data_IF_659353725505
#
_entry.id   IF_659353725505
#
_cell.length_a   1.000
_cell.length_b   1.000
_cell.length_c   1.000
_cell.angle_alpha   90.00
_cell.angle_beta   90.00
_cell.angle_gamma   90.00
#
_symmetry.space_group_name_H-M   'P 1'
#
loop_
_entity.id
_entity.type
_entity.pdbx_description
1 polymer ?
#
# COMPACT_ATOMS: atom_id res chain seq x y z
N UNK A 1 21.92 26.78 -36.05
CA UNK A 1 20.99 26.78 -36.22
C UNK A 1 20.80 25.25 -36.93
N UNK A 2 19.78 25.17 -36.11
CA UNK A 2 18.81 23.95 -36.12
C UNK A 2 19.31 22.34 -36.56
N UNK A 3 19.37 21.33 -36.09
CA UNK A 3 18.01 20.82 -35.47
C UNK A 3 17.78 19.13 -34.42
N UNK A 4 17.34 19.42 -33.34
CA UNK A 4 16.64 18.61 -32.46
C UNK A 4 16.09 17.24 -32.84
N UNK A 5 16.38 16.09 -32.69
CA UNK A 5 16.09 14.72 -32.67
C UNK A 5 16.17 14.06 -31.29
N UNK A 6 15.25 14.35 -30.32
CA UNK A 6 14.91 13.50 -29.34
C UNK A 6 14.14 12.34 -29.42
N UNK A 7 15.03 11.01 -29.27
CA UNK A 7 14.44 9.87 -29.03
C UNK A 7 15.03 9.37 -27.58
N UNK A 8 14.21 9.57 -26.81
CA UNK A 8 13.84 9.55 -25.73
C UNK A 8 13.45 7.52 -25.50
N UNK A 9 14.48 6.90 -25.19
CA UNK A 9 14.67 5.53 -24.57
C UNK A 9 14.40 5.26 -23.52
N UNK A 10 13.15 4.87 -22.92
CA UNK A 10 13.20 4.40 -21.31
C UNK A 10 13.79 3.13 -21.22
N UNK A 11 15.58 3.66 -20.37
CA UNK A 11 15.93 2.82 -19.96
C UNK A 11 14.92 1.63 -18.94
N UNK A 12 14.46 0.68 -19.05
CA UNK A 12 14.31 -0.74 -18.23
C UNK A 12 15.69 -0.31 -17.35
N UNK A 13 15.82 -0.02 -15.84
CA UNK A 13 16.81 -0.60 -14.85
C UNK A 13 16.25 -1.62 -14.31
N UNK A 14 17.34 -2.89 -14.43
CA UNK A 14 17.21 -4.42 -13.57
C UNK A 14 18.45 -4.12 -12.76
N UNK A 15 17.98 -4.21 -11.05
CA UNK A 15 18.85 -4.44 -10.09
C UNK A 15 19.16 -5.76 -9.91
N UNK A 16 18.77 -7.28 -10.92
CA UNK A 16 18.96 -7.91 -10.08
C UNK A 16 20.00 -9.18 -10.98
N UNK A 17 20.96 -8.24 -11.26
CA UNK A 17 21.61 -8.62 -11.85
C UNK A 17 23.84 -7.90 -11.40
N UNK A 18 23.72 -9.43 -10.25
CA UNK A 18 25.24 -9.55 -10.49
C UNK A 18 25.15 -10.83 -9.16
N UNK A 19 26.19 -11.31 -9.99
CA UNK A 19 26.06 -13.07 -10.06
C UNK A 19 27.33 -13.45 -8.81
N UNK A 20 26.53 -14.79 -8.12
CA UNK A 20 27.47 -15.57 -8.27
C UNK A 20 26.50 -17.46 -8.19
N UNK A 21 26.57 -18.16 -9.35
CA UNK A 21 26.54 -18.91 -9.48
C UNK A 21 24.94 -19.83 -9.77
N UNK A 22 24.52 -19.87 -10.92
CA UNK A 22 23.44 -20.90 -11.23
C UNK A 22 22.00 -20.69 -10.10
N UNK A 23 21.14 -20.34 -10.95
CA UNK A 23 19.96 -20.67 -10.75
C UNK A 23 18.91 -19.06 -10.83
N UNK A 24 18.07 -18.63 -11.40
CA UNK A 24 17.08 -17.91 -11.90
C UNK A 24 16.86 -17.27 -12.82
N UNK A 25 16.92 -17.85 -14.50
CA UNK A 25 16.26 -17.34 -15.13
C UNK A 25 14.91 -16.38 -14.90
N UNK A 26 14.49 -15.01 -14.86
CA UNK A 26 13.48 -14.76 -15.30
C UNK A 26 12.70 -15.07 -16.61
N UNK A 27 11.60 -15.49 -16.43
CA UNK A 27 10.63 -15.70 -17.93
C UNK A 27 10.57 -14.37 -18.07
N UNK A 28 11.61 -14.16 -18.94
CA UNK A 28 11.69 -12.54 -19.70
C UNK A 28 10.25 -13.20 -20.83
N UNK A 29 8.86 -13.05 -20.27
CA UNK A 29 7.72 -12.64 -21.12
C UNK A 29 8.14 -11.36 -21.56
N UNK A 30 8.54 -11.14 -22.88
CA UNK A 30 8.78 -9.86 -23.42
C UNK A 30 7.44 -8.86 -24.17
N UNK A 31 7.33 -7.89 -23.56
CA UNK A 31 6.12 -7.23 -23.67
C UNK A 31 5.72 -6.33 -24.87
N UNK A 32 4.49 -7.35 -25.26
CA UNK A 32 4.18 -6.56 -26.33
C UNK A 32 2.86 -6.61 -26.46
N UNK A 33 2.17 -5.32 -26.69
CA UNK A 33 1.11 -4.51 -26.47
C UNK A 33 0.08 -5.47 -27.08
N UNK A 34 0.32 -5.80 -28.25
CA UNK A 34 -0.91 -7.11 -28.53
C UNK A 34 -1.21 -8.38 -27.85
N UNK A 35 -0.35 -8.64 -27.10
CA UNK A 35 -0.83 -9.74 -26.03
C UNK A 35 -2.06 -9.27 -24.65
N UNK A 36 -1.99 -7.83 -24.44
CA UNK A 36 -3.23 -7.61 -23.63
C UNK A 36 -4.37 -7.43 -23.74
N UNK A 37 -4.57 -6.97 -25.26
CA UNK A 37 -6.03 -6.96 -25.88
C UNK A 37 -6.56 -8.36 -26.37
N UNK A 38 -5.40 -9.58 -26.55
CA UNK A 38 -6.22 -10.47 -26.85
C UNK A 38 -6.25 -11.48 -25.66
N UNK A 39 -5.90 -11.42 -24.65
CA UNK A 39 -5.72 -11.59 -23.36
C UNK A 39 -7.80 -10.91 -23.00
N UNK A 40 -7.66 -9.61 -22.68
CA UNK A 40 -8.45 -9.45 -22.61
C UNK A 40 -9.99 -10.08 -23.09
N UNK A 41 -9.83 -10.51 -24.35
CA UNK A 41 -10.96 -11.14 -25.01
C UNK A 41 -10.71 -12.22 -24.83
N UNK A 42 -10.15 -13.42 -24.62
CA UNK A 42 -9.79 -14.60 -24.41
C UNK A 42 -10.67 -14.77 -23.12
N UNK A 43 -10.19 -13.56 -22.02
CA UNK A 43 -10.50 -13.79 -20.78
C UNK A 43 -12.45 -13.40 -20.41
N UNK A 44 -12.41 -12.57 -20.93
CA UNK A 44 -14.31 -12.19 -21.22
C UNK A 44 -14.95 -13.68 -21.59
N UNK A 45 -14.67 -13.98 -22.83
CA UNK A 45 -15.10 -14.94 -23.87
C UNK A 45 -15.28 -16.67 -22.65
N UNK A 46 -13.90 -16.73 -21.89
CA UNK A 46 -14.01 -18.06 -20.74
C UNK A 46 -14.44 -17.21 -19.46
N UNK A 47 -14.57 -16.42 -18.74
CA UNK A 47 -15.73 -16.03 -17.85
C UNK A 47 -17.21 -16.30 -18.18
N UNK A 48 -17.59 -15.59 -19.60
CA UNK A 48 -18.89 -16.09 -19.97
C UNK A 48 -19.37 -17.62 -19.72
N UNK A 49 -18.46 -18.35 -20.22
CA UNK A 49 -18.23 -20.00 -20.18
C UNK A 49 -18.06 -20.24 -19.04
N UNK A 50 -17.93 -19.21 -17.86
CA UNK A 50 -17.57 -20.12 -16.24
C UNK A 50 -16.23 -20.71 -16.15
N UNK A 51 -15.51 -20.97 -17.49
CA UNK A 51 -14.12 -21.82 -17.39
C UNK A 51 -12.84 -21.04 -16.62
N UNK A 52 -12.90 -21.00 -15.56
CA UNK A 52 -12.01 -19.79 -14.49
C UNK A 52 -10.69 -20.71 -14.60
N UNK A 53 -10.69 -21.82 -14.81
CA UNK A 53 -9.09 -22.97 -15.15
C UNK A 53 -8.52 -22.02 -16.18
N UNK A 54 -9.28 -21.81 -17.67
CA UNK A 54 -8.47 -21.26 -18.29
C UNK A 54 -8.14 -20.05 -18.21
N UNK A 55 -8.94 -18.97 -17.18
CA UNK A 55 -8.87 -17.19 -17.40
C UNK A 55 -7.61 -17.72 -15.97
N UNK A 56 -7.01 -18.22 -15.05
CA UNK A 56 -6.49 -18.53 -14.12
C UNK A 56 -4.91 -18.95 -15.28
N UNK A 57 -5.23 -19.93 -15.81
CA UNK A 57 -4.08 -20.47 -17.08
C UNK A 57 -3.28 -19.53 -17.70
N UNK A 58 -4.07 -18.23 -18.14
CA UNK A 58 -4.08 -17.10 -19.14
C UNK A 58 -3.23 -16.23 -18.06
N UNK A 59 -3.88 -15.73 -17.19
CA UNK A 59 -3.04 -15.06 -15.85
C UNK A 59 -1.93 -15.57 -15.14
N UNK A 60 -1.38 -16.97 -15.10
CA UNK A 60 -0.08 -17.39 -14.85
C UNK A 60 0.85 -17.09 -15.66
N UNK A 61 0.46 -16.74 -17.22
CA UNK A 61 1.23 -16.93 -17.69
C UNK A 61 1.82 -15.38 -17.98
N UNK A 62 1.18 -14.24 -17.46
CA UNK A 62 1.66 -12.72 -17.62
C UNK A 62 2.32 -12.69 -16.35
N UNK A 63 2.80 -11.04 -16.70
CA UNK A 63 3.66 -10.43 -15.03
C UNK A 63 2.28 -9.14 -14.63
N UNK A 64 2.62 -9.14 -13.17
CA UNK A 64 1.73 -8.49 -12.27
C UNK A 64 1.36 -7.13 -13.21
N UNK A 65 2.71 -6.49 -13.71
CA UNK A 65 2.32 -5.14 -14.49
C UNK A 65 1.41 -5.83 -15.64
N UNK A 66 1.64 -6.77 -16.58
CA UNK A 66 0.59 -7.07 -18.08
C UNK A 66 -0.96 -7.10 -17.27
N UNK A 67 -1.06 -7.93 -15.77
CA UNK A 67 -2.64 -8.57 -15.23
C UNK A 67 -2.97 -7.33 -14.85
N UNK A 68 -2.40 -5.69 -14.15
CA UNK A 68 -2.95 -4.44 -14.26
C UNK A 68 -3.35 -3.73 -15.20
N UNK A 69 -2.45 -4.29 -16.22
CA UNK A 69 -3.11 -3.74 -17.81
C UNK A 69 -4.77 -4.08 -17.85
N UNK A 70 -4.50 -5.36 -18.05
CA UNK A 70 -6.26 -5.92 -17.98
C UNK A 70 -6.49 -5.44 -17.22
N UNK A 71 -6.87 -5.51 -15.76
CA UNK A 71 -7.31 -4.82 -14.70
C UNK A 71 -7.95 -3.59 -15.24
N UNK A 72 -7.08 -2.24 -15.26
CA UNK A 72 -7.03 -0.94 -15.92
C UNK A 72 -8.17 -1.02 -17.42
N UNK A 73 -8.12 -1.96 -18.47
CA UNK A 73 -9.07 -2.25 -19.42
C UNK A 73 -10.41 -2.18 -18.86
N UNK A 74 -10.66 -3.35 -17.55
CA UNK A 74 -11.94 -3.78 -17.88
C UNK A 74 -12.55 -2.92 -16.44
N UNK A 75 -11.90 -1.77 -16.07
CA UNK A 75 -11.95 -0.51 -15.41
C UNK A 75 -12.72 0.69 -16.41
N UNK A 76 -12.37 0.78 -17.15
CA UNK A 76 -12.42 1.65 -18.10
C UNK A 76 -13.76 1.98 -18.79
N UNK A 77 -14.26 0.53 -18.84
CA UNK A 77 -15.16 0.17 -19.65
C UNK A 77 -16.63 -0.28 -18.23
N UNK A 78 -16.01 0.30 -17.23
CA UNK A 78 -17.16 -0.28 -16.03
C UNK A 78 -17.31 -1.61 -15.81
N UNK A 79 -16.56 -2.33 -16.35
CA UNK A 79 -16.07 -3.51 -15.91
C UNK A 79 -15.86 -4.27 -14.54
N UNK A 80 -15.99 -5.71 -14.40
CA UNK A 80 -15.27 -5.75 -13.17
C UNK A 80 -15.16 -7.73 -13.60
N UNK A 81 -13.96 -8.14 -13.53
CA UNK A 81 -13.62 -9.23 -13.52
C UNK A 81 -13.98 -10.53 -12.58
N UNK A 82 -13.69 -9.55 -11.16
CA UNK A 82 -14.33 -9.68 -9.84
C UNK A 82 -15.85 -10.05 -9.69
N UNK A 83 -16.13 -9.06 -10.12
CA UNK A 83 -17.73 -8.90 -10.18
C UNK A 83 -17.98 -10.29 -10.62
N UNK A 84 -17.64 -10.76 -12.16
CA UNK A 84 -18.15 -11.73 -13.43
C UNK A 84 -18.18 -12.96 -12.49
N UNK A 85 -17.27 -12.92 -11.87
CA UNK A 85 -17.01 -14.16 -10.81
C UNK A 85 -17.64 -14.19 -9.42
N UNK A 86 -18.43 -13.33 -9.02
CA UNK A 86 -19.06 -13.48 -7.84
C UNK A 86 -19.69 -14.40 -7.45
N UNK A 87 -20.75 -14.89 -8.39
CA UNK A 87 -21.81 -15.97 -8.42
C UNK A 87 -21.28 -17.48 -8.66
N UNK A 88 -19.72 -17.68 -8.13
CA UNK A 88 -18.89 -19.19 -7.92
C UNK A 88 -19.05 -19.53 -6.19
N UNK A 89 -19.24 -20.05 -5.96
CA UNK A 89 -18.92 -20.55 -4.62
C UNK A 89 -17.22 -20.13 -4.32
N UNK A 90 -17.08 -19.45 -3.32
CA UNK A 90 -15.54 -19.05 -3.07
C UNK A 90 -15.11 -20.29 -2.37
N UNK A 91 -14.03 -20.61 -3.97
CA UNK A 91 -12.95 -21.93 -3.90
C UNK A 91 -11.87 -20.84 -3.51
N UNK A 92 -11.04 -22.19 -3.43
CA UNK A 92 -8.98 -21.33 -3.56
C UNK A 92 -8.56 -20.97 -4.93
N UNK A 93 -9.41 -21.17 -6.15
CA UNK A 93 -9.26 -20.94 -7.69
C UNK A 93 -9.90 -19.27 -7.33
N UNK A 94 -10.64 -18.83 -6.47
CA UNK A 94 -11.32 -17.68 -6.74
C UNK A 94 -10.21 -17.04 -5.99
N UNK A 95 -9.65 -17.18 -5.09
CA UNK A 95 -8.88 -16.44 -4.11
C UNK A 95 -7.86 -16.04 -4.94
N UNK A 96 -7.37 -17.59 -5.91
CA UNK A 96 -6.14 -17.17 -6.28
C UNK A 96 -5.95 -16.59 -7.77
N UNK A 97 -7.27 -16.35 -8.74
CA UNK A 97 -7.58 -15.35 -9.67
C UNK A 97 -7.30 -13.90 -8.88
N UNK A 98 -8.09 -13.72 -7.82
CA UNK A 98 -8.19 -12.27 -7.25
C UNK A 98 -6.87 -11.66 -6.48
N UNK A 99 -6.06 -12.49 -5.94
CA UNK A 99 -4.20 -12.16 -5.86
C UNK A 99 -3.88 -12.35 -7.09
N UNK A 100 -3.91 -12.99 -8.11
CA UNK A 100 -3.47 -12.68 -9.26
C UNK A 100 -3.17 -10.71 -10.01
N UNK A 101 -4.78 -11.05 -9.52
CA UNK A 101 -5.64 -9.28 -10.36
C UNK A 101 -4.88 -8.26 -9.27
N UNK A 102 -4.64 -8.22 -8.46
CA UNK A 102 -3.97 -7.45 -7.35
C UNK A 102 -2.73 -7.43 -7.58
N UNK A 103 -2.51 -5.52 -7.78
CA UNK A 103 -1.13 -5.23 -7.52
C UNK A 103 -0.41 -5.62 -6.63
N UNK A 104 0.66 -6.08 -6.97
CA UNK A 104 2.12 -6.91 -6.10
C UNK A 104 1.92 -6.08 -4.92
N UNK A 105 1.78 -4.64 -4.76
CA UNK A 105 2.50 -3.82 -3.67
C UNK A 105 1.19 -3.80 -3.03
N UNK A 106 0.13 -4.32 -3.25
CA UNK A 106 -1.19 -3.94 -2.22
C UNK A 106 -0.59 -5.76 -1.45
N UNK A 107 -0.93 -6.82 -2.00
CA UNK A 107 -1.14 -8.17 -1.74
C UNK A 107 0.62 -8.01 -0.35
N UNK A 108 1.80 -7.66 -1.13
CA UNK A 108 2.83 -7.23 0.49
C UNK A 108 2.43 -6.60 1.42
N UNK A 109 1.59 -5.22 1.04
CA UNK A 109 0.99 -4.42 2.23
C UNK A 109 0.64 -5.34 3.22
N UNK A 110 -0.50 -6.05 2.85
CA UNK A 110 -1.49 -6.91 3.33
C UNK A 110 -0.68 -8.39 3.96
N UNK A 111 0.28 -8.71 3.69
CA UNK A 111 1.29 -9.36 4.12
C UNK A 111 1.95 -8.94 5.36
N UNK A 112 2.90 -8.10 4.91
CA UNK A 112 3.79 -7.27 6.05
C UNK A 112 2.90 -6.79 7.07
N UNK A 113 1.35 -6.11 7.16
CA UNK A 113 0.74 -5.66 8.39
C UNK A 113 0.48 -7.41 9.08
N UNK A 114 -0.08 -8.01 8.72
CA UNK A 114 -0.59 -9.28 9.36
C UNK A 114 1.08 -9.73 9.89
N UNK A 115 2.36 -10.10 9.26
CA UNK A 115 3.11 -10.58 9.80
C UNK A 115 3.82 -9.30 11.13
N UNK A 116 3.63 -8.21 10.53
CA UNK A 116 4.01 -7.31 12.10
C UNK A 116 2.60 -7.08 12.90
N UNK A 117 2.03 -7.30 13.08
CA UNK A 117 0.84 -7.11 14.16
C UNK A 117 0.62 -8.59 14.54
N UNK A 118 1.22 -9.92 13.75
CA UNK A 118 1.26 -11.01 14.76
C UNK A 118 2.83 -11.37 15.53
N UNK A 119 3.67 -10.06 15.26
CA UNK A 119 5.29 -10.21 16.10
C UNK A 119 5.26 -11.33 15.08
N UNK A 120 5.32 -12.08 14.03
CA UNK A 120 6.09 -12.97 13.22
C UNK A 120 7.36 -12.15 12.92
N UNK A 121 8.76 -11.89 12.68
CA UNK A 121 9.73 -11.70 12.77
C UNK A 121 10.34 -12.24 11.46
N UNK A 122 10.14 -13.69 11.35
CA UNK A 122 10.59 -14.08 10.28
C UNK A 122 10.61 -13.95 8.93
N UNK A 123 8.76 -14.12 8.74
CA UNK A 123 7.84 -13.05 7.67
C UNK A 123 8.26 -11.45 7.35
N UNK A 124 8.41 -11.02 8.30
CA UNK A 124 8.73 -9.83 8.12
C UNK A 124 9.99 -8.94 7.73
N UNK A 125 11.02 -9.86 8.32
CA UNK A 125 12.57 -10.01 7.55
C UNK A 125 12.65 -10.30 6.31
N UNK A 126 11.82 -11.35 5.92
CA UNK A 126 12.10 -12.26 4.32
C UNK A 126 11.42 -10.97 3.37
N UNK A 127 9.83 -11.16 3.95
CA UNK A 127 9.47 -9.17 2.95
C UNK A 127 10.70 -8.11 3.13
N UNK A 128 11.27 -7.84 4.34
CA UNK A 128 11.76 -6.84 3.68
C UNK A 128 13.37 -6.92 3.20
N UNK A 129 13.60 -8.59 3.15
CA UNK A 129 15.02 -8.28 2.30
C UNK A 129 14.57 -8.32 0.53
N UNK A 130 13.59 -8.71 0.59
CA UNK A 130 12.94 -9.11 -1.18
C UNK A 130 12.87 -7.46 -1.95
N UNK A 131 12.79 -6.28 -1.07
CA UNK A 131 12.80 -5.10 -1.40
C UNK A 131 14.03 -4.34 -1.27
N UNK A 132 14.79 -3.62 -2.34
CA UNK A 132 15.29 -2.53 -2.57
C UNK A 132 15.37 -1.79 -3.31
N UNK A 133 15.25 -0.38 -3.46
CA UNK A 133 14.91 0.71 -4.38
C UNK A 133 13.53 1.18 -4.21
N UNK A 134 13.01 1.42 -5.39
CA UNK A 134 11.12 1.86 -6.02
C UNK A 134 10.42 0.79 -5.76
N UNK A 135 10.59 -0.12 -5.68
CA UNK A 135 9.69 -0.76 -5.04
C UNK A 135 9.41 -1.05 -3.55
N UNK A 136 10.46 -0.81 -2.61
CA UNK A 136 10.19 -0.74 -1.38
C UNK A 136 9.32 0.94 -1.33
N UNK A 137 9.25 1.72 -1.28
CA UNK A 137 8.36 3.08 -1.61
C UNK A 137 6.88 2.72 -1.94
N UNK A 138 6.88 1.85 -3.26
CA UNK A 138 5.58 1.88 -3.66
C UNK A 138 4.52 0.80 -2.57
N UNK A 139 5.22 -0.17 -2.24
CA UNK A 139 4.71 -0.99 -0.73
C UNK A 139 4.33 0.07 0.49
N UNK A 140 5.46 1.08 0.92
CA UNK A 140 5.65 1.55 2.11
C UNK A 140 4.00 2.84 1.67
N UNK A 141 4.45 3.26 0.41
CA UNK A 141 3.03 4.04 0.39
C UNK A 141 1.95 3.72 0.09
N UNK A 142 1.24 2.29 -0.33
CA UNK A 142 0.37 1.00 -0.44
C UNK A 142 0.08 1.07 1.21
N UNK A 143 0.70 0.34 2.02
CA UNK A 143 1.23 -0.15 3.43
C UNK A 143 0.54 1.31 4.10
N UNK A 144 0.73 2.04 4.00
CA UNK A 144 0.39 3.94 4.87
C UNK A 144 -1.33 3.75 4.26
N UNK A 145 -1.81 3.51 2.94
CA UNK A 145 -3.08 3.77 3.06
C UNK A 145 -3.72 2.30 3.30
N UNK A 146 -3.36 1.02 3.41
CA UNK A 146 -3.96 0.25 3.51
C UNK A 146 -4.13 -0.01 5.69
N UNK A 147 -2.99 0.56 6.04
CA UNK A 147 -3.06 0.95 7.60
C UNK A 147 -4.32 2.18 7.92
N UNK A 148 -4.19 2.83 6.83
CA UNK A 148 -5.37 3.89 7.19
C UNK A 148 -6.74 3.60 6.97
N UNK A 149 -6.85 2.43 5.80
CA UNK A 149 -8.43 2.21 5.61
C UNK A 149 -8.65 0.99 6.86
N UNK A 150 -7.74 0.40 7.31
CA UNK A 150 -7.32 -1.04 8.19
C UNK A 150 -8.11 -0.67 9.62
N UNK A 151 -6.83 0.72 10.28
CA UNK A 151 -6.49 1.02 11.65
C UNK A 151 -6.46 2.83 11.54
N UNK A 152 -7.48 3.66 10.68
CA UNK A 152 -6.75 5.25 11.26
C UNK A 152 -6.28 5.63 12.04
N UNK A 153 -6.69 5.23 13.49
CA UNK A 153 -6.66 5.81 14.68
C UNK A 153 -4.77 5.72 14.25
N UNK A 154 -4.03 4.56 14.60
CA UNK A 154 -2.97 3.72 14.62
C UNK A 154 -2.02 4.76 13.04
N UNK A 155 -2.80 4.63 11.80
CA UNK A 155 -2.11 5.74 10.64
C UNK A 155 -1.84 7.32 11.45
N UNK A 156 -2.28 7.99 12.41
CA UNK A 156 -2.39 9.09 12.56
C UNK A 156 -1.56 9.19 13.97
N UNK A 157 -1.74 7.78 14.55
CA UNK A 157 -0.37 8.03 15.30
C UNK A 157 0.85 8.23 14.78
N UNK A 158 1.39 7.37 13.41
CA UNK A 158 2.43 7.15 12.82
C UNK A 158 2.74 8.68 12.12
N UNK A 159 2.10 8.74 11.62
CA UNK A 159 2.20 10.43 10.94
C UNK A 159 1.70 11.70 11.90
N UNK A 160 1.79 11.59 13.28
CA UNK A 160 1.91 12.62 14.27
C UNK A 160 3.61 11.89 14.62
N UNK A 161 4.19 11.00 14.90
CA UNK A 161 5.20 10.65 15.22
C UNK A 161 6.83 10.85 13.94
N UNK A 162 5.52 11.26 12.63
CA UNK A 162 6.75 11.49 11.38
C UNK A 162 6.54 12.95 11.33
N UNK A 163 5.37 13.83 11.45
CA UNK A 163 5.55 14.92 11.58
C UNK A 163 6.60 15.86 13.05
N UNK A 164 6.37 15.12 13.79
CA UNK A 164 6.88 15.72 14.81
C UNK A 164 8.84 15.36 15.03
N UNK A 165 8.89 14.24 14.62
CA UNK A 165 10.48 13.55 14.27
C UNK A 165 11.26 13.92 13.20
N UNK A 166 10.97 14.13 11.70
CA UNK A 166 11.94 14.06 10.92
C UNK A 166 11.58 15.15 10.01
N UNK A 167 12.58 16.16 9.64
CA UNK A 167 12.80 17.33 9.13
C UNK A 167 12.10 17.71 7.96
N UNK A 168 10.88 16.91 7.30
CA UNK A 168 10.89 17.09 6.04
C UNK A 168 9.66 17.40 6.13
N UNK A 169 8.85 17.07 6.89
CA UNK A 169 7.71 18.00 7.36
C UNK A 169 6.85 19.27 7.81
N UNK A 170 5.60 19.56 7.02
CA UNK A 170 5.84 21.16 8.00
C UNK A 170 5.01 21.47 8.83
N UNK A 171 5.65 21.96 10.13
CA UNK A 171 5.61 22.54 11.40
C UNK A 171 3.95 22.71 11.25
N UNK A 172 3.23 23.03 10.26
CA UNK A 172 1.55 23.31 10.41
C UNK A 172 0.61 22.50 10.06
N UNK A 173 1.80 20.91 9.93
CA UNK A 173 0.77 19.61 9.43
C UNK A 173 0.46 19.65 10.80
N UNK A 174 1.19 19.05 12.12
CA UNK A 174 0.67 18.55 13.00
C UNK A 174 -0.42 19.37 13.87
N UNK A 175 -0.11 20.27 14.14
CA UNK A 175 -1.27 21.58 14.21
C UNK A 175 -2.82 21.21 13.41
N UNK A 176 -2.68 21.22 12.05
CA UNK A 176 -3.70 20.62 11.24
C UNK A 176 -4.75 19.69 12.12
N UNK A 177 -3.14 18.27 11.93
CA UNK A 177 -4.01 17.13 12.06
C UNK A 177 -4.68 17.24 13.71
N UNK A 178 -4.07 17.69 14.33
CA UNK A 178 -4.35 18.17 15.86
C UNK A 178 -6.14 18.11 15.70
N UNK A 179 -6.37 19.18 15.23
CA UNK A 179 -7.63 20.00 14.52
C UNK A 179 -8.36 19.13 14.29
N UNK A 180 -8.14 18.75 13.06
CA UNK A 180 -8.46 17.62 12.13
C UNK A 180 -9.30 16.28 12.88
N UNK A 181 -8.23 16.34 13.88
CA UNK A 181 -8.87 15.10 14.46
C UNK A 181 -9.40 14.85 15.93
N UNK A 182 -9.51 16.19 16.58
CA UNK A 182 -9.89 16.32 18.29
C UNK A 182 -11.45 16.04 18.37
N UNK A 183 -12.73 16.28 16.85
CA UNK A 183 -13.59 15.81 17.02
C UNK A 183 -13.92 14.31 16.72
N UNK A 184 -12.92 13.57 16.33
CA UNK A 184 -13.47 12.44 15.69
C UNK A 184 -12.88 11.10 16.36
N UNK A 185 -11.77 11.14 16.86
CA UNK A 185 -11.01 10.05 17.36
C UNK A 185 -9.82 10.29 17.96
N UNK A 186 -9.04 11.61 18.45
CA UNK A 186 -7.86 12.10 18.93
C UNK A 186 -7.81 10.83 20.21
N UNK A 187 -8.40 11.11 21.14
CA UNK A 187 -8.24 10.05 22.54
C UNK A 187 -7.73 9.13 21.80
N UNK A 188 -8.59 8.14 21.11
CA UNK A 188 -7.66 6.61 20.56
C UNK A 188 -6.25 6.95 19.91
N UNK A 189 -6.25 7.94 19.39
CA UNK A 189 -5.29 7.95 18.29
C UNK A 189 -3.97 8.31 19.53
N UNK A 190 -4.15 8.72 20.61
CA UNK A 190 -3.16 9.31 21.94
C UNK A 190 -3.18 7.83 22.58
N UNK A 191 -4.22 7.31 22.82
CA UNK A 191 -3.84 6.01 23.48
C UNK A 191 -2.87 5.27 22.40
N UNK A 192 -3.35 4.82 20.99
CA UNK A 192 -2.17 4.00 20.41
C UNK A 192 -1.14 4.81 20.10
N UNK A 193 -1.00 5.69 20.10
CA UNK A 193 0.60 6.80 20.32
C UNK A 193 1.49 6.42 21.36
N UNK A 194 1.01 6.42 22.65
CA UNK A 194 1.44 5.86 23.94
C UNK A 194 2.13 4.55 23.58
N UNK A 195 1.27 3.85 23.54
CA UNK A 195 1.32 1.96 23.25
C UNK A 195 2.55 2.15 22.02
N UNK A 196 2.42 2.64 21.02
CA UNK A 196 3.76 2.58 19.81
C UNK A 196 4.52 3.19 20.41
N UNK A 197 4.99 4.05 20.96
CA UNK A 197 5.90 5.18 21.00
C UNK A 197 6.62 5.19 21.95
N UNK A 198 6.13 4.73 23.24
CA UNK A 198 6.29 4.94 24.74
C UNK A 198 6.43 6.44 25.14
N UNK A 199 5.67 7.34 24.51
CA UNK A 199 5.60 8.52 25.12
C UNK A 199 4.26 9.65 24.94
N UNK A 200 4.18 10.62 25.45
CA UNK A 200 2.80 10.75 24.94
C UNK A 200 2.72 12.13 23.89
N UNK A 201 1.62 11.80 23.10
CA UNK A 201 1.67 12.61 21.65
C UNK A 201 1.96 14.22 22.10
N UNK A 202 1.18 14.50 23.90
CA UNK A 202 1.21 15.85 24.49
C UNK A 202 2.77 16.12 24.68
N UNK A 203 3.75 15.16 25.02
CA UNK A 203 4.69 16.11 25.55
C UNK A 203 5.82 15.97 24.26
N UNK A 204 5.58 15.00 23.19
CA UNK A 204 5.79 15.71 21.80
C UNK A 204 5.78 16.78 21.26
N UNK A 205 4.90 16.71 21.09
CA UNK A 205 4.09 18.39 20.48
C UNK A 205 4.58 19.60 21.40
N UNK A 206 4.53 19.54 22.88
CA UNK A 206 5.41 20.61 23.57
C UNK A 206 6.76 20.87 23.41
N UNK A 207 7.56 19.40 23.24
CA UNK A 207 9.22 19.62 22.46
C UNK A 207 9.20 20.23 21.41
N UNK A 208 8.50 20.32 20.18
CA UNK A 208 8.24 20.72 19.32
C UNK A 208 7.58 22.23 19.38
N UNK A 209 6.76 22.29 19.44
CA UNK A 209 6.08 23.72 19.82
C UNK A 209 6.39 24.92 20.73
N UNK A 210 7.63 25.25 20.97
CA UNK A 210 7.46 26.34 22.56
C UNK A 210 6.57 27.46 22.17
N UNK A 211 6.29 27.77 23.15
CA UNK A 211 5.63 29.35 23.34
C UNK A 211 4.26 29.14 23.48
N UNK A 212 3.50 30.31 23.04
CA UNK A 212 1.64 30.34 23.22
C UNK A 212 1.38 29.63 22.42
N UNK A 213 1.87 29.08 21.19
CA UNK A 213 1.05 27.79 20.71
C UNK A 213 0.99 26.86 21.53
N UNK A 214 1.92 25.98 22.46
CA UNK A 214 1.95 25.22 23.19
C UNK A 214 0.64 25.26 23.85
N UNK A 215 -0.06 25.91 24.79
CA UNK A 215 -0.64 26.06 26.03
C UNK A 215 -2.23 25.62 24.48
N UNK A 216 -3.01 26.07 23.75
CA UNK A 216 -4.03 25.76 22.93
C UNK A 216 -3.49 24.23 22.80
N UNK A 217 -2.93 23.98 22.48
CA UNK A 217 -2.86 22.40 21.51
C UNK A 217 -2.42 21.51 22.28
N UNK A 218 -2.05 21.78 23.47
CA UNK A 218 -2.08 21.23 24.71
C UNK A 218 -3.20 21.10 25.67
N UNK A 219 -4.22 21.85 25.38
CA UNK A 219 -5.38 21.97 25.69
C UNK A 219 -6.09 21.07 25.30
N UNK A 220 -6.28 20.93 23.58
CA UNK A 220 -7.03 20.20 22.91
C UNK A 220 -6.96 18.48 23.06
N UNK A 221 -5.77 18.52 23.61
CA UNK A 221 -5.19 16.98 23.96
C UNK A 221 -5.04 16.84 25.53
N UNK A 222 -5.51 17.52 26.25
CA UNK A 222 -6.22 17.13 27.67
C UNK A 222 -7.53 16.94 28.29
N UNK A 223 -8.23 17.83 26.95
CA UNK A 223 -10.10 17.84 27.54
C UNK A 223 -10.43 16.14 27.47
N UNK A 224 -10.06 15.38 27.05
CA UNK A 224 -10.60 13.67 26.79
C UNK A 224 -9.99 12.76 27.98
N UNK A 225 -9.19 13.27 28.59
CA UNK A 225 -8.94 12.33 30.00
C UNK A 225 -9.85 12.29 31.33
N UNK A 226 -11.50 12.98 31.09
CA UNK A 226 -11.99 13.42 32.20
C UNK A 226 -13.46 12.48 31.87
N UNK A 227 -13.18 11.54 31.30
CA UNK A 227 -14.43 10.63 31.65
C UNK A 227 -14.76 10.13 33.01
N UNK A 228 -15.59 11.08 33.52
CA UNK A 228 -15.85 11.07 35.22
C UNK A 228 -16.06 9.61 35.51
N UNK A 229 -15.47 9.29 36.48
CA UNK A 229 -16.06 8.25 37.19
C UNK A 229 -17.77 8.19 38.05
N UNK A 230 -18.38 7.16 37.55
CA UNK A 230 -19.58 6.61 38.72
C UNK A 230 -19.60 5.36 38.51
#
# INVERSE_FOLDING_TARGET
MVEIKSKQQLMNFTTDYITTEEINSPTEIVTHPMLTVQDIYRIGNETKRQNYERVLQILLTRTNAQRQHIVHYYKTFEMSLIKEMENIQPNNLKLLIEDLLTDTSILFAEELYKAISTSNIQITTSLLIDFWGDEFDQVKNVYKLYTYSVNKPMYFATLFHDVLHKELISVLTAQRLLILRSEVDLQLVCDIYDAMYGIYLSDDVKQKYFGKQDNALTNLLKLEGTHVLY
#
